data_IF_979123923551
#
_entry.id   IF_979123923551
#
_cell.length_a   1.000
_cell.length_b   1.000
_cell.length_c   1.000
_cell.angle_alpha   90.00
_cell.angle_beta   90.00
_cell.angle_gamma   90.00
#
_symmetry.space_group_name_H-M   'P 1'
#
loop_
_entity.id
_entity.type
_entity.pdbx_description
1 polymer ?
#
# COMPACT_ATOMS: atom_id res chain seq x y z
N UNK A 1 14.32 4.36 3.93
CA UNK A 1 13.40 5.31 3.52
C UNK A 1 14.66 6.42 2.47
N UNK A 2 15.89 6.86 3.14
CA UNK A 2 16.96 6.98 2.08
C UNK A 2 17.47 6.43 0.71
N UNK A 3 17.76 4.99 1.21
CA UNK A 3 17.85 4.02 0.20
C UNK A 3 16.94 3.98 -0.99
N UNK A 4 15.90 4.30 -1.04
CA UNK A 4 14.14 4.51 -1.52
C UNK A 4 14.72 5.57 -2.59
N UNK A 5 15.01 6.62 -1.72
CA UNK A 5 14.96 7.95 -2.67
C UNK A 5 16.68 7.61 -3.84
N UNK A 6 18.14 7.50 -2.92
CA UNK A 6 18.64 7.10 -3.65
C UNK A 6 18.61 6.06 -4.97
N UNK A 7 17.65 5.20 -5.13
CA UNK A 7 17.09 4.22 -5.81
C UNK A 7 16.70 5.19 -6.68
N UNK A 8 15.62 6.10 -6.19
CA UNK A 8 14.59 6.31 -7.64
C UNK A 8 15.51 7.20 -8.29
N UNK A 9 16.74 7.92 -7.70
CA UNK A 9 17.41 9.09 -8.44
C UNK A 9 18.56 8.19 -9.45
N UNK A 10 18.73 7.14 -8.94
CA UNK A 10 19.99 6.29 -9.70
C UNK A 10 18.50 5.84 -11.17
N UNK A 11 17.62 5.54 -10.61
CA UNK A 11 16.52 4.77 -11.64
C UNK A 11 16.15 6.15 -12.71
N UNK A 12 16.00 7.37 -12.27
CA UNK A 12 15.87 8.41 -13.27
C UNK A 12 17.65 8.38 -14.20
N UNK A 13 18.41 7.85 -13.73
CA UNK A 13 20.03 7.92 -14.29
C UNK A 13 20.01 6.85 -15.07
N UNK A 14 19.16 6.31 -15.67
CA UNK A 14 19.52 4.87 -16.15
C UNK A 14 18.83 5.66 -17.74
N UNK A 15 20.29 4.98 -18.62
CA UNK A 15 19.93 5.62 -20.34
C UNK A 15 18.80 4.89 -20.72
N UNK A 16 18.23 3.61 -20.61
CA UNK A 16 17.28 3.01 -21.15
C UNK A 16 15.76 3.87 -20.53
N UNK A 17 15.59 4.20 -19.50
CA UNK A 17 14.93 5.08 -19.38
C UNK A 17 14.69 6.41 -20.21
N UNK A 18 15.86 7.15 -20.25
CA UNK A 18 15.93 8.46 -21.18
C UNK A 18 15.31 7.77 -22.36
N UNK A 19 15.94 6.33 -22.57
CA UNK A 19 15.11 6.27 -24.36
C UNK A 19 13.72 6.04 -24.54
N UNK A 20 13.17 5.19 -23.04
CA UNK A 20 11.76 5.26 -23.16
C UNK A 20 10.98 6.53 -23.43
N UNK A 21 11.72 7.50 -22.45
CA UNK A 21 10.70 8.87 -22.33
C UNK A 21 11.48 9.84 -23.70
N UNK A 22 12.32 9.44 -24.47
CA UNK A 22 12.73 10.15 -25.60
C UNK A 22 11.28 9.61 -26.83
N UNK A 23 11.36 8.43 -26.52
CA UNK A 23 10.06 7.57 -27.95
C UNK A 23 8.85 8.52 -27.23
N UNK A 24 8.35 8.45 -25.75
CA UNK A 24 6.89 8.72 -25.60
C UNK A 24 7.08 10.38 -26.06
N UNK A 25 8.43 11.24 -26.03
CA UNK A 25 8.47 12.49 -26.46
C UNK A 25 8.63 12.74 -28.23
N UNK A 26 8.55 11.98 -28.70
CA UNK A 26 8.87 12.06 -30.36
C UNK A 26 7.40 11.74 -30.64
N UNK A 27 6.11 10.62 -30.03
CA UNK A 27 5.08 10.85 -30.57
C UNK A 27 4.11 12.12 -30.47
N UNK A 28 4.36 13.39 -29.55
CA UNK A 28 4.15 14.38 -29.83
C UNK A 28 4.61 15.27 -30.90
N UNK A 29 5.69 14.91 -31.26
CA UNK A 29 6.64 15.62 -32.00
C UNK A 29 6.03 15.76 -33.71
N UNK A 30 5.23 14.48 -33.81
CA UNK A 30 4.68 14.57 -35.20
C UNK A 30 3.27 15.14 -35.44
N UNK A 31 2.56 15.27 -34.15
CA UNK A 31 1.64 16.03 -33.91
C UNK A 31 2.19 17.59 -33.98
N UNK A 32 3.13 18.26 -33.46
CA UNK A 32 3.64 19.38 -33.33
C UNK A 32 4.61 19.84 -34.67
N UNK A 33 4.67 19.23 -35.63
CA UNK A 33 5.28 19.46 -37.38
C UNK A 33 4.01 20.67 -37.63
N UNK A 34 3.07 20.59 -37.49
CA UNK A 34 1.69 21.38 -38.39
C UNK A 34 2.16 22.76 -36.98
N UNK A 35 2.60 22.98 -35.76
CA UNK A 35 3.04 24.07 -34.95
C UNK A 35 4.29 24.37 -35.25
N UNK A 36 4.96 24.18 -36.75
CA UNK A 36 6.17 25.42 -37.08
C UNK A 36 6.03 26.76 -36.89
N UNK A 37 4.90 27.26 -36.96
CA UNK A 37 4.72 29.03 -37.41
C UNK A 37 4.68 29.76 -35.84
N UNK A 38 4.67 29.24 -34.85
CA UNK A 38 4.51 29.75 -33.80
C UNK A 38 5.84 30.07 -33.34
N UNK A 39 6.88 30.93 -33.56
CA UNK A 39 7.92 31.05 -32.85
C UNK A 39 8.25 32.16 -32.19
N UNK A 40 7.16 32.43 -31.58
CA UNK A 40 7.89 33.70 -30.01
C UNK A 40 7.65 33.23 -28.98
N UNK A 41 6.87 32.09 -28.35
CA UNK A 41 6.30 31.88 -26.97
C UNK A 41 6.91 30.83 -26.29
N UNK A 42 8.52 31.09 -26.19
CA UNK A 42 9.47 29.72 -25.49
C UNK A 42 9.65 30.17 -24.32
N UNK A 43 9.16 31.37 -23.51
CA UNK A 43 9.45 31.84 -22.07
C UNK A 43 7.91 31.62 -21.04
N UNK A 44 7.19 31.15 -21.87
CA UNK A 44 5.50 31.06 -21.82
C UNK A 44 5.70 29.63 -21.28
N UNK A 45 6.85 28.38 -21.66
CA UNK A 45 6.45 27.30 -21.58
C UNK A 45 6.74 26.61 -20.42
N UNK A 46 7.38 27.39 -19.43
CA UNK A 46 8.14 26.92 -18.11
C UNK A 46 7.19 26.91 -17.10
N UNK A 47 6.36 27.62 -17.26
CA UNK A 47 4.90 28.10 -16.20
C UNK A 47 3.95 27.32 -16.34
N UNK A 48 3.70 26.72 -17.84
CA UNK A 48 2.72 25.77 -18.45
C UNK A 48 2.39 24.24 -18.22
N UNK A 49 4.25 24.18 -18.21
CA UNK A 49 4.69 22.53 -17.98
C UNK A 49 4.42 22.00 -16.72
N UNK A 50 4.44 22.64 -15.25
CA UNK A 50 4.21 22.36 -14.19
C UNK A 50 2.64 22.26 -13.89
N UNK A 51 1.80 23.27 -14.53
CA UNK A 51 0.30 23.03 -13.97
C UNK A 51 -0.62 22.05 -14.86
N UNK A 52 -0.15 21.45 -15.65
CA UNK A 52 -0.31 20.49 -16.73
C UNK A 52 -0.37 19.30 -15.84
N UNK A 53 1.48 19.09 -15.29
CA UNK A 53 1.38 17.26 -14.83
C UNK A 53 1.08 17.27 -13.41
N UNK A 54 0.68 18.56 -12.38
CA UNK A 54 0.31 18.29 -11.41
C UNK A 54 -1.53 18.27 -11.52
N UNK A 55 -2.06 18.57 -12.23
CA UNK A 55 -3.90 18.55 -12.75
C UNK A 55 -3.50 17.08 -13.23
N UNK A 56 -2.82 16.19 -13.70
CA UNK A 56 -2.62 15.32 -14.12
C UNK A 56 -2.67 14.40 -13.05
N UNK A 57 -1.52 14.59 -12.12
CA UNK A 57 -1.13 13.71 -10.85
C UNK A 57 -2.26 13.51 -10.06
N UNK A 58 -2.98 14.42 -10.12
CA UNK A 58 -4.47 14.85 -9.10
C UNK A 58 -5.61 14.50 -9.75
N UNK A 59 -6.17 14.19 -10.84
CA UNK A 59 -7.22 13.06 -12.02
C UNK A 59 -6.27 12.15 -11.40
N UNK A 60 -5.44 11.41 -11.67
CA UNK A 60 -4.85 10.30 -11.45
C UNK A 60 -4.87 9.26 -10.15
N UNK A 61 -4.72 10.23 -8.91
CA UNK A 61 -4.83 9.97 -7.56
C UNK A 61 -6.27 10.03 -7.23
N UNK A 62 -7.33 10.66 -7.63
CA UNK A 62 -8.59 11.10 -7.65
C UNK A 62 -9.25 9.19 -8.70
N UNK A 63 -8.42 8.68 -9.18
CA UNK A 63 -9.38 7.67 -9.72
C UNK A 63 -8.50 6.53 -9.16
N UNK A 64 -7.62 6.43 -8.52
CA UNK A 64 -6.75 5.47 -7.91
C UNK A 64 -7.74 5.45 -6.15
N UNK A 65 -8.35 6.83 -6.22
CA UNK A 65 -8.72 6.97 -4.35
C UNK A 65 -8.91 5.70 -3.98
N UNK A 66 -9.81 5.11 -4.20
CA UNK A 66 -10.34 3.91 -3.62
C UNK A 66 -9.42 3.00 -3.39
N UNK A 67 -8.10 2.39 -3.97
CA UNK A 67 -7.23 1.53 -3.49
C UNK A 67 -6.42 2.13 -3.11
N UNK A 68 -6.16 3.21 -3.40
CA UNK A 68 -5.04 4.20 -1.84
C UNK A 68 -5.72 4.15 -0.47
N UNK A 69 -7.01 4.63 -0.11
CA UNK A 69 -8.29 4.33 0.72
C UNK A 69 -7.73 3.30 0.97
N UNK A 70 -7.80 1.97 0.19
CA UNK A 70 -7.92 0.56 1.19
C UNK A 70 -6.81 0.31 1.37
N UNK A 71 -5.44 0.81 0.65
CA UNK A 71 -4.07 0.27 1.47
C UNK A 71 -3.52 0.64 2.49
N UNK A 72 -4.24 2.17 2.61
CA UNK A 72 -3.95 2.71 3.66
C UNK A 72 -4.80 2.29 5.03
N UNK A 73 -6.04 1.84 4.61
CA UNK A 73 -6.97 1.27 5.80
C UNK A 73 -6.01 -0.14 6.44
N UNK A 74 -5.59 -0.75 5.17
CA UNK A 74 -5.07 -2.19 5.51
C UNK A 74 -3.95 -1.80 6.26
N UNK A 75 -2.97 -1.12 6.08
CA UNK A 75 -1.72 -1.10 6.70
C UNK A 75 -2.06 -0.25 7.89
N UNK A 76 -2.88 0.74 8.41
CA UNK A 76 -3.44 1.67 9.34
C UNK A 76 -4.00 0.38 10.37
N UNK A 77 -4.83 -0.62 10.38
CA UNK A 77 -5.07 -1.44 10.98
C UNK A 77 -4.68 -2.49 11.47
N UNK A 78 -3.63 -2.94 10.18
CA UNK A 78 -2.23 -4.16 10.72
C UNK A 78 -1.27 -3.75 12.08
N UNK A 79 -0.89 -2.53 11.41
CA UNK A 79 0.57 -2.01 12.07
C UNK A 79 -0.20 -1.49 13.31
N UNK A 80 -1.45 -1.04 13.88
CA UNK A 80 -1.74 -0.55 15.01
C UNK A 80 -1.65 -2.12 16.15
N UNK A 81 -2.38 -3.02 15.33
CA UNK A 81 -2.23 -4.25 16.21
C UNK A 81 -1.25 -5.36 16.31
N UNK A 82 -0.18 -4.83 15.13
CA UNK A 82 1.22 -5.84 15.33
C UNK A 82 2.52 -4.81 14.76
N UNK A 83 3.40 -4.38 15.57
CA UNK A 83 3.93 -5.57 16.31
C UNK A 83 3.38 -5.19 17.97
N UNK A 84 2.95 -3.89 18.25
CA UNK A 84 2.59 -3.22 19.35
C UNK A 84 1.90 -3.69 20.40
N UNK A 85 0.91 -3.55 20.01
CA UNK A 85 -0.36 -4.52 20.92
C UNK A 85 0.15 -5.77 21.18
N UNK A 86 0.36 -7.03 20.31
CA UNK A 86 1.08 -8.37 20.64
C UNK A 86 2.08 -8.03 21.45
N UNK A 87 2.74 -7.60 21.44
CA UNK A 87 4.37 -7.70 22.42
C UNK A 87 3.93 -7.12 23.96
N UNK A 88 3.27 -6.57 24.11
CA UNK A 88 3.02 -6.13 25.20
C UNK A 88 1.76 -6.48 26.24
N UNK A 89 0.30 -6.29 25.58
CA UNK A 89 -0.33 -7.26 26.07
C UNK A 89 -0.47 -8.72 26.24
N UNK A 90 0.37 -9.54 25.67
CA UNK A 90 -0.31 -10.58 25.46
C UNK A 90 0.77 -11.83 25.70
N UNK A 91 0.84 -11.31 26.99
CA UNK A 91 1.74 -12.41 28.44
C UNK A 91 1.12 -14.07 28.63
N UNK A 92 1.69 -14.75 27.84
CA UNK A 92 1.68 -16.43 28.14
C UNK A 92 2.28 -16.77 29.15
N UNK A 93 1.59 -17.48 29.78
CA UNK A 93 2.41 -18.10 31.35
C UNK A 93 3.29 -19.59 30.67
N UNK A 94 3.63 -19.69 29.74
CA UNK A 94 3.55 -20.96 28.72
C UNK A 94 5.11 -20.81 28.10
N UNK A 95 4.86 -20.16 26.99
CA UNK A 95 5.98 -19.70 26.45
C UNK A 95 6.74 -17.92 26.63
N UNK A 96 5.97 -17.48 27.42
CA UNK A 96 6.75 -16.42 28.09
C UNK A 96 7.35 -15.28 26.88
N UNK A 97 8.51 -15.45 26.49
CA UNK A 97 9.08 -14.34 26.07
C UNK A 97 9.82 -14.93 24.46
N UNK A 98 8.89 -16.08 24.13
CA UNK A 98 9.24 -16.38 22.63
C UNK A 98 7.62 -16.16 22.48
N UNK A 99 6.59 -15.97 22.58
CA UNK A 99 5.45 -15.89 22.74
C UNK A 99 5.10 -14.56 21.22
N UNK A 100 5.44 -13.96 21.70
CA UNK A 100 5.56 -12.02 20.52
C UNK A 100 6.60 -12.83 19.34
N UNK A 101 7.46 -13.52 19.18
CA UNK A 101 8.48 -14.03 18.13
C UNK A 101 7.49 -15.10 17.17
N UNK A 102 7.40 -16.15 18.21
CA UNK A 102 6.63 -17.09 17.43
C UNK A 102 5.60 -16.23 16.08
N UNK A 103 4.43 -15.79 17.05
CA UNK A 103 3.23 -14.68 16.37
C UNK A 103 4.00 -13.72 15.21
N UNK A 104 4.80 -13.35 15.62
CA UNK A 104 5.61 -12.32 14.35
C UNK A 104 6.05 -13.64 12.92
N UNK A 105 6.21 -14.72 13.13
CA UNK A 105 6.95 -15.84 12.17
C UNK A 105 5.49 -16.42 11.81
N UNK A 106 4.83 -16.38 12.30
CA UNK A 106 3.28 -17.14 12.06
C UNK A 106 3.33 -15.51 10.94
N UNK A 107 2.78 -15.01 11.70
CA UNK A 107 2.08 -13.49 11.13
C UNK A 107 2.80 -13.45 8.76
N UNK A 108 4.04 -13.77 9.54
CA UNK A 108 5.13 -13.27 8.52
C UNK A 108 5.01 -14.70 7.69
N UNK A 109 4.99 -15.82 7.61
CA UNK A 109 4.63 -16.90 6.71
C UNK A 109 3.69 -16.43 6.22
N UNK A 110 2.20 -16.37 7.23
CA UNK A 110 0.80 -16.01 6.35
C UNK A 110 0.72 -15.01 5.53
N UNK A 111 1.56 -13.90 5.56
CA UNK A 111 1.49 -12.41 5.02
C UNK A 111 1.94 -13.29 3.60
N UNK A 112 3.05 -14.02 3.40
CA UNK A 112 3.87 -14.79 2.17
C UNK A 112 3.07 -15.62 1.73
N UNK A 113 1.96 -16.41 2.24
CA UNK A 113 1.21 -17.39 1.53
C UNK A 113 -0.21 -16.28 1.12
N UNK A 114 -0.42 -15.42 1.53
CA UNK A 114 -1.52 -14.35 1.10
C UNK A 114 -1.20 -14.02 -0.14
N UNK A 115 0.33 -13.18 -0.64
CA UNK A 115 0.82 -12.88 -1.91
C UNK A 115 1.01 -13.96 -2.56
N UNK A 116 1.11 -15.23 -2.71
CA UNK A 116 1.53 -16.28 -3.15
C UNK A 116 -0.49 -16.92 -3.59
N UNK A 117 -1.39 -16.70 -2.74
CA UNK A 117 -2.64 -17.11 -3.07
C UNK A 117 -2.69 -15.54 -4.38
N UNK A 118 -2.57 -14.55 -4.09
CA UNK A 118 -3.04 -13.24 -5.18
C UNK A 118 -2.61 -13.77 -6.12
N UNK A 119 -1.28 -14.47 -6.93
CA UNK A 119 -1.14 -14.55 -7.85
C UNK A 119 -1.99 -16.11 -8.02
N UNK A 120 -2.34 -17.01 -7.76
CA UNK A 120 -2.83 -17.95 -8.44
C UNK A 120 -4.63 -16.86 -8.37
N UNK A 121 -5.19 -16.37 -7.49
CA UNK A 121 -6.38 -15.65 -7.72
C UNK A 121 -6.53 -14.46 -7.09
N UNK A 122 -6.65 -13.81 -8.26
CA UNK A 122 -6.63 -12.01 -8.48
C UNK A 122 -8.10 -11.93 -8.05
N UNK A 123 -8.59 -11.14 -7.41
CA UNK A 123 -9.89 -10.73 -7.30
C UNK A 123 -9.79 -9.58 -7.58
N UNK A 124 -10.43 -9.60 -8.82
CA UNK A 124 -10.73 -8.48 -10.21
C UNK A 124 -11.88 -7.07 -9.31
N UNK A 125 -12.98 -7.27 -8.07
CA UNK A 125 -13.78 -6.90 -7.91
C UNK A 125 -13.38 -5.47 -7.03
N UNK A 126 -13.73 -4.47 -7.00
CA UNK A 126 -13.16 -2.93 -6.44
C UNK A 126 -13.98 -3.40 -4.97
N UNK A 127 -15.74 -3.44 -5.39
CA UNK A 127 -16.65 -3.68 -4.55
C UNK A 127 -15.77 -4.35 -3.28
N UNK A 128 -16.04 -6.05 -3.74
CA UNK A 128 -15.17 -7.03 -2.61
C UNK A 128 -14.27 -6.83 -1.92
N UNK A 129 -13.03 -6.12 -2.83
CA UNK A 129 -12.04 -5.47 -2.09
C UNK A 129 -11.95 -4.32 -1.30
N UNK A 130 -12.72 -3.51 -1.46
CA UNK A 130 -13.32 -2.70 -0.59
C UNK A 130 -14.15 -2.99 0.78
N UNK A 131 -14.82 -3.92 0.46
CA UNK A 131 -15.72 -4.63 1.76
C UNK A 131 -14.43 -5.72 2.41
N UNK A 132 -13.55 -6.20 1.81
CA UNK A 132 -12.61 -6.68 2.44
C UNK A 132 -11.64 -5.70 3.49
N UNK A 133 -11.45 -4.92 3.10
CA UNK A 133 -10.47 -3.70 3.69
C UNK A 133 -11.53 -3.41 5.17
N UNK A 134 -12.55 -2.85 4.75
CA UNK A 134 -13.68 -2.55 6.18
C UNK A 134 -13.73 -3.89 7.09
N UNK A 135 -13.56 -4.75 5.94
CA UNK A 135 -14.22 -6.05 7.43
C UNK A 135 -12.87 -6.21 7.82
N UNK A 136 -11.53 -5.65 8.13
CA UNK A 136 -10.20 -5.29 8.70
C UNK A 136 -10.43 -4.79 10.15
N UNK A 137 -11.65 -3.68 9.97
CA UNK A 137 -12.29 -3.18 11.17
C UNK A 137 -12.64 -4.21 12.42
N UNK A 138 -13.23 -5.54 11.93
CA UNK A 138 -13.90 -6.08 12.68
C UNK A 138 -12.48 -6.92 13.34
N UNK A 139 -10.98 -6.88 13.10
CA UNK A 139 -10.34 -7.20 13.62
C UNK A 139 -10.11 -6.56 15.30
N UNK A 140 -9.84 -4.88 15.33
CA UNK A 140 -10.02 -4.73 16.65
C UNK A 140 -11.06 -4.66 17.72
N UNK A 141 -12.53 -5.34 17.37
CA UNK A 141 -13.03 -5.32 18.61
C UNK A 141 -12.75 -7.30 19.20
N UNK A 142 -12.35 -8.03 17.62
CA UNK A 142 -11.64 -9.43 18.05
C UNK A 142 -10.57 -9.47 19.25
N UNK A 143 -9.75 -8.15 18.80
CA UNK A 143 -8.59 -8.87 19.41
C UNK A 143 -8.44 -8.17 21.22
N UNK A 144 -9.62 -7.00 20.84
CA UNK A 144 -10.04 -6.68 22.24
C UNK A 144 -10.72 -7.74 23.01
N UNK A 145 -11.74 -8.38 22.66
CA UNK A 145 -12.37 -9.36 23.04
C UNK A 145 -11.56 -10.79 23.63
N UNK A 146 -10.46 -10.80 22.50
CA UNK A 146 -10.11 -12.34 23.11
C UNK A 146 -9.17 -11.44 24.33
N UNK A 147 -8.72 -10.41 24.55
CA UNK A 147 -8.13 -10.28 25.83
C UNK A 147 -9.04 -9.98 27.19
N UNK A 148 -10.38 -9.22 27.22
CA UNK A 148 -11.10 -8.73 27.73
C UNK A 148 -12.34 -9.54 28.15
N UNK A 149 -12.63 -10.34 26.97
CA UNK A 149 -13.52 -11.49 27.16
C UNK A 149 -13.30 -12.64 28.71
N UNK A 150 -14.32 -13.33 28.00
CA UNK A 150 -14.77 -14.65 28.88
C UNK A 150 -13.41 -15.61 28.96
N UNK A 151 -12.51 -16.27 30.28
CA UNK A 151 -11.99 -17.02 30.10
C UNK A 151 -11.15 -17.84 29.03
N UNK A 152 -12.27 -18.20 28.26
CA UNK A 152 -11.94 -19.23 26.82
C UNK A 152 -11.78 -18.20 25.70
N UNK A 153 -12.04 -17.44 25.41
CA UNK A 153 -11.73 -16.67 24.59
C UNK A 153 -9.60 -16.11 24.58
N UNK A 154 -8.98 -16.35 26.20
CA UNK A 154 -8.07 -15.36 26.55
C UNK A 154 -7.10 -16.62 26.33
N UNK A 155 -6.94 -17.86 25.17
CA UNK A 155 -6.16 -18.53 25.30
C UNK A 155 -5.11 -18.37 24.21
N UNK A 156 -4.33 -18.91 24.05
CA UNK A 156 -3.26 -18.69 22.68
C UNK A 156 -3.65 -19.02 21.01
N UNK A 157 -4.29 -20.32 21.21
CA UNK A 157 -4.98 -20.30 19.94
C UNK A 157 -5.54 -19.40 19.79
N UNK A 158 -6.99 -18.61 19.74
CA UNK A 158 -7.28 -18.00 19.14
C UNK A 158 -6.49 -16.65 18.80
N UNK A 159 -5.76 -15.87 19.88
CA UNK A 159 -4.15 -14.91 18.87
C UNK A 159 -3.67 -15.22 17.99
N UNK A 160 -3.10 -16.45 18.53
CA UNK A 160 -2.75 -17.12 17.22
C UNK A 160 -3.30 -17.25 15.53
N UNK A 161 -4.57 -17.96 15.51
CA UNK A 161 -5.60 -18.02 14.25
C UNK A 161 -5.68 -16.37 14.37
N UNK A 162 -6.32 -15.58 15.00
CA UNK A 162 -6.52 -14.44 14.54
C UNK A 162 -5.48 -13.29 13.67
N UNK A 163 -4.21 -13.73 14.26
CA UNK A 163 -2.82 -13.05 14.04
C UNK A 163 -2.44 -14.14 12.38
N UNK A 164 -2.63 -15.01 12.25
CA UNK A 164 -2.54 -15.98 10.85
C UNK A 164 -3.68 -15.32 10.22
N UNK A 165 -5.08 -15.19 10.54
CA UNK A 165 -5.97 -14.66 9.64
C UNK A 165 -5.36 -13.10 8.92
N UNK A 166 -5.04 -12.13 10.17
CA UNK A 166 -4.38 -10.96 9.69
C UNK A 166 -3.24 -11.00 8.82
N UNK A 167 -2.15 -11.28 8.81
CA UNK A 167 -1.30 -11.78 8.14
C UNK A 167 -1.84 -12.53 6.84
N UNK A 168 -2.44 -13.60 6.76
CA UNK A 168 -3.08 -13.90 5.56
C UNK A 168 -3.49 -12.67 4.39
N UNK A 169 -4.57 -11.91 5.18
CA UNK A 169 -5.11 -11.20 4.45
C UNK A 169 -4.94 -9.84 4.20
N UNK A 170 -3.68 -9.38 5.27
CA UNK A 170 -2.83 -8.63 4.97
C UNK A 170 -1.99 -8.64 3.30
N UNK A 171 -1.43 -9.96 3.21
CA UNK A 171 -0.51 -10.12 2.21
C UNK A 171 -1.47 -10.10 0.87
N UNK A 172 -2.97 -10.98 1.07
CA UNK A 172 -3.66 -11.28 -0.24
C UNK A 172 -4.09 -9.70 -0.93
N UNK A 173 -4.56 -8.57 0.21
CA UNK A 173 -5.43 -7.71 -0.16
C UNK A 173 -4.31 -6.46 -0.70
N UNK A 174 -3.01 -6.65 0.23
CA UNK A 174 -2.00 -5.64 -0.27
C UNK A 174 -1.50 -5.74 -1.83
N UNK A 175 -1.37 -7.44 -2.31
CA UNK A 175 -0.88 -7.89 -3.28
C UNK A 175 -2.32 -7.10 -4.50
N UNK A 176 -3.24 -7.43 -4.15
CA UNK A 176 -4.58 -7.17 -5.09
C UNK A 176 -4.74 -5.61 -5.19
N UNK A 177 -4.46 -4.97 -4.55
CA UNK A 177 -4.54 -3.54 -4.41
C UNK A 177 -3.01 -2.99 -5.72
N UNK A 178 -2.13 -3.40 -5.39
CA UNK A 178 -0.94 -3.09 -5.77
C UNK A 178 -1.07 -3.06 -7.18
N UNK A 179 -1.76 -4.10 -7.67
CA UNK A 179 -2.14 -5.04 -9.24
C UNK A 179 -2.49 -4.15 -9.62
N UNK A 180 -4.09 -4.09 -9.00
CA UNK A 180 -5.19 -3.47 -9.88
C UNK A 180 -5.15 -1.94 -9.76
N UNK A 181 -4.63 -1.42 -8.87
CA UNK A 181 -4.16 0.23 -9.16
C UNK A 181 -3.99 0.59 -10.45
N UNK A 182 -2.27 0.52 -11.15
CA UNK A 182 -1.79 0.62 -12.00
C UNK A 182 -2.14 0.26 -13.41
N UNK A 183 -3.27 -1.36 -12.82
CA UNK A 183 -4.04 -1.57 -13.94
C UNK A 183 -5.21 -1.01 -14.77
N UNK A 184 -6.22 -0.23 -13.68
CA UNK A 184 -6.81 0.24 -13.21
C UNK A 184 -7.34 1.78 -14.57
N UNK A 185 -5.47 2.40 -14.58
CA UNK A 185 -5.13 3.46 -14.93
C UNK A 185 -3.95 2.88 -16.89
N UNK A 186 -4.52 4.02 -17.64
CA UNK A 186 -3.77 4.50 -18.93
C UNK A 186 -2.36 3.94 -18.25
N UNK A 187 -2.02 3.29 -19.83
CA UNK A 187 -0.30 2.42 -19.60
C UNK A 187 0.61 3.16 -19.38
N UNK A 188 0.13 4.37 -19.60
CA UNK A 188 1.36 5.88 -19.60
C UNK A 188 1.16 6.82 -18.64
N UNK A 189 0.26 6.03 -17.58
CA UNK A 189 -0.14 6.74 -16.20
C UNK A 189 0.56 5.91 -14.88
N UNK A 190 0.54 4.11 -15.60
CA UNK A 190 0.61 3.30 -14.58
C UNK A 190 1.99 3.37 -13.84
N UNK A 191 2.72 3.16 -13.74
CA UNK A 191 4.70 3.46 -13.24
C UNK A 191 4.02 5.01 -12.42
N UNK A 192 3.37 5.98 -12.42
CA UNK A 192 3.25 6.95 -11.65
C UNK A 192 1.88 6.23 -10.56
N UNK A 193 1.19 5.72 -11.04
CA UNK A 193 -0.27 5.58 -10.28
C UNK A 193 0.28 4.42 -9.45
N UNK A 194 1.60 3.21 -9.70
CA UNK A 194 2.36 2.29 -9.11
C UNK A 194 3.02 3.34 -7.34
N UNK A 195 3.51 4.09 -7.93
CA UNK A 195 4.76 5.44 -7.46
C UNK A 195 3.41 5.86 -6.16
N UNK A 196 2.33 6.45 -6.44
CA UNK A 196 1.66 7.11 -5.59
C UNK A 196 1.19 5.91 -4.62
N UNK A 197 0.46 4.40 -5.01
CA UNK A 197 0.21 3.70 -4.08
C UNK A 197 1.33 2.80 -3.31
N UNK A 198 3.01 3.02 -3.42
CA UNK A 198 3.53 2.53 -2.45
C UNK A 198 3.56 4.36 -1.25
N UNK A 199 3.85 6.00 -2.04
CA UNK A 199 3.90 6.86 -0.97
C UNK A 199 2.63 6.60 -0.25
N UNK A 200 1.23 6.17 -0.84
CA UNK A 200 0.21 5.65 0.42
C UNK A 200 0.07 4.56 1.31
N UNK A 201 0.65 3.68 1.23
CA UNK A 201 1.29 2.76 2.16
C UNK A 201 1.96 3.41 2.80
N UNK A 202 3.29 4.12 2.57
CA UNK A 202 3.90 4.45 3.61
C UNK A 202 3.25 5.63 5.09
N UNK A 203 2.24 6.07 3.90
CA UNK A 203 1.11 7.24 4.96
C UNK A 203 0.57 6.03 6.31
N UNK A 204 -0.07 5.05 5.30
CA UNK A 204 -0.99 3.71 6.24
C UNK A 204 0.26 3.36 7.61
N UNK A 205 1.06 3.14 7.35
CA UNK A 205 2.44 2.40 8.00
C UNK A 205 2.50 3.84 9.19
N UNK A 206 2.79 5.10 8.91
CA UNK A 206 3.18 6.23 9.67
C UNK A 206 2.09 6.11 10.84
N UNK A 207 0.60 6.30 10.02
CA UNK A 207 -0.81 6.26 10.63
C UNK A 207 -0.75 5.16 11.32
N UNK A 208 -0.51 3.53 10.88
CA UNK A 208 -0.97 2.30 11.79
C UNK A 208 0.16 2.25 13.10
N UNK A 209 1.32 3.18 13.33
CA UNK A 209 2.13 3.14 14.17
C UNK A 209 1.65 4.21 15.34
N UNK A 210 1.43 5.00 15.07
CA UNK A 210 0.90 6.32 15.52
C UNK A 210 -0.53 5.69 16.31
N UNK A 211 -1.17 4.58 15.88
CA UNK A 211 -2.81 4.69 15.91
C UNK A 211 -2.45 3.35 17.23
N UNK A 212 -1.45 2.98 16.91
CA UNK A 212 -0.65 1.20 17.64
C UNK A 212 0.03 1.66 19.04
N UNK A 213 0.36 2.96 18.84
CA UNK A 213 0.84 3.90 20.45
C UNK A 213 -0.40 4.49 21.36
N UNK A 214 -1.26 4.68 20.37
CA UNK A 214 -2.88 4.96 21.23
C UNK A 214 -3.34 3.71 22.09
N UNK A 215 -3.27 3.02 21.28
CA UNK A 215 -4.07 1.30 21.84
C UNK A 215 -3.59 1.33 23.20
N UNK A 216 -1.44 1.25 23.42
CA UNK A 216 -1.00 0.62 24.13
C UNK A 216 -1.22 1.63 25.57
N UNK A 217 -1.40 3.04 25.38
CA UNK A 217 -1.48 3.53 26.79
C UNK A 217 -3.11 3.82 27.05
#
# INVERSE_FOLDING_TARGET
MLGCIVCSCIVETLPIMQHYRRKVSEIPKIHTRNISDLHSSTSTIYNVHEPIVQNKIWDLTKQIRWYALGIVITYIVTLSIFPGYISENVKSNLLRDWYPIILMTIYNITDLAGKCFTSFYLLNSIGKVSWACIARLLFYPLFTACLHGPRWLQTEIPVVLLTSFLGLTNGYLTSTLMILAPKSVAASASETAGILMVLFLGIGMVGGSFLGWLWII
#
